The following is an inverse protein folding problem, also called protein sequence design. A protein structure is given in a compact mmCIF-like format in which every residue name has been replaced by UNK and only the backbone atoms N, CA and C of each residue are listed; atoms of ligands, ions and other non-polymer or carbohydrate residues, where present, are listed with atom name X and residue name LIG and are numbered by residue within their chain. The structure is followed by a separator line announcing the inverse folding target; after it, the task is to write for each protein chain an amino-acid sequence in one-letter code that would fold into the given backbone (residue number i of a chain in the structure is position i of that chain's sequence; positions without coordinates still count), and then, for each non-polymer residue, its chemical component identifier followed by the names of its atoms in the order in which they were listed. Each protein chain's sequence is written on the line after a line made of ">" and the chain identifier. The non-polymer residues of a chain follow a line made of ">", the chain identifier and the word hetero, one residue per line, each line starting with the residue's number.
data_IF_524304309779
#
_entry.id   IF_524304309779
#
_cell.length_a   1.000
_cell.length_b   1.000
_cell.length_c   1.000
_cell.angle_alpha   90.00
_cell.angle_beta   90.00
_cell.angle_gamma   90.00
#
_symmetry.space_group_name_H-M   'P 1'
#
loop_
_entity.id
_entity.type
_entity.pdbx_description
1 polymer ?
#
# COMPACT_ATOMS: atom_id res chain seq x y z
N UNK A 1 -4.24 25.99 -50.68
CA UNK A 1 -4.93 26.80 -50.01
C UNK A 1 -6.25 26.45 -50.27
N UNK A 2 -7.27 24.77 -49.81
CA UNK A 2 -8.11 24.33 -49.81
C UNK A 2 -8.65 23.71 -48.52
N UNK A 3 -9.33 24.18 -47.77
CA UNK A 3 -10.00 23.52 -46.31
C UNK A 3 -10.71 22.51 -47.09
N UNK A 4 -10.88 20.98 -46.25
CA UNK A 4 -11.33 19.52 -46.51
C UNK A 4 -12.01 19.75 -45.39
N UNK A 5 -13.65 19.03 -45.43
CA UNK A 5 -14.53 19.04 -44.24
C UNK A 5 -14.49 17.75 -43.73
N UNK A 6 -14.89 17.69 -42.05
CA UNK A 6 -14.78 16.26 -41.32
C UNK A 6 -15.66 15.40 -41.67
N UNK A 7 -15.44 14.45 -42.02
CA UNK A 7 -16.18 12.94 -42.47
C UNK A 7 -16.89 12.33 -40.84
N UNK A 8 -17.50 12.50 -40.52
CA UNK A 8 -18.16 11.45 -39.54
C UNK A 8 -18.36 10.13 -39.61
N UNK A 9 -17.87 9.07 -38.67
CA UNK A 9 -17.83 7.74 -38.70
C UNK A 9 -19.31 6.97 -38.09
N UNK A 10 -19.85 5.99 -38.38
CA UNK A 10 -20.40 5.29 -37.64
C UNK A 10 -20.20 3.86 -38.90
N UNK A 11 -19.55 2.50 -38.41
CA UNK A 11 -19.46 1.35 -38.62
C UNK A 11 -20.71 0.66 -37.39
N UNK A 12 -21.52 -0.20 -38.73
CA UNK A 12 -22.88 -0.83 -38.05
C UNK A 12 -22.37 -1.41 -36.91
N UNK A 13 -23.43 -1.56 -36.16
CA UNK A 13 -23.94 -3.02 -34.97
C UNK A 13 -24.50 -4.17 -36.28
N UNK A 14 -23.09 -5.08 -36.55
CA UNK A 14 -23.31 -6.75 -36.75
C UNK A 14 -24.36 -7.28 -35.55
N UNK A 15 -24.97 -7.81 -35.75
CA UNK A 15 -26.06 -8.73 -34.38
C UNK A 15 -25.75 -10.05 -35.18
N UNK A 16 -24.50 -11.04 -34.67
CA UNK A 16 -24.25 -12.02 -35.00
C UNK A 16 -24.25 -13.20 -33.73
N UNK A 17 -26.00 -13.75 -33.48
CA UNK A 17 -25.97 -14.74 -32.04
C UNK A 17 -24.83 -15.83 -31.94
N UNK A 18 -23.93 -15.89 -31.43
CA UNK A 18 -23.54 -17.37 -30.93
C UNK A 18 -24.13 -17.70 -29.77
N UNK A 19 -25.15 -18.15 -29.71
CA UNK A 19 -25.42 -19.49 -28.48
C UNK A 19 -25.06 -20.71 -29.37
N UNK A 20 -23.97 -21.38 -28.66
CA UNK A 20 -24.12 -22.83 -28.64
C UNK A 20 -22.89 -22.98 -27.03
N UNK A 21 -23.81 -23.55 -26.05
CA UNK A 21 -23.85 -24.08 -24.61
C UNK A 21 -22.70 -25.47 -24.65
N UNK A 22 -22.02 -26.23 -24.06
CA UNK A 22 -21.18 -27.49 -23.86
C UNK A 22 -19.95 -27.26 -24.20
N UNK A 23 -19.02 -27.16 -23.26
CA UNK A 23 -18.04 -27.73 -22.31
C UNK A 23 -17.44 -27.90 -21.34
N UNK A 24 -17.80 -28.79 -20.60
CA UNK A 24 -17.32 -28.75 -18.90
C UNK A 24 -16.19 -29.39 -19.06
N UNK A 25 -14.92 -29.08 -19.48
CA UNK A 25 -13.64 -30.09 -18.68
C UNK A 25 -12.28 -28.74 -19.19
N UNK A 26 -12.33 -27.74 -18.75
CA UNK A 26 -10.69 -28.07 -18.10
C UNK A 26 -10.39 -27.34 -17.06
N UNK A 27 -9.60 -27.70 -16.27
CA UNK A 27 -9.26 -27.74 -14.84
C UNK A 27 -9.00 -26.35 -14.37
N UNK A 28 -9.50 -25.97 -12.82
CA UNK A 28 -9.61 -24.71 -12.45
C UNK A 28 -8.60 -23.63 -12.30
N UNK A 29 -8.05 -22.84 -13.01
CA UNK A 29 -7.20 -22.05 -12.83
C UNK A 29 -8.13 -21.19 -11.75
N UNK A 30 -7.92 -21.21 -10.31
CA UNK A 30 -8.25 -20.62 -9.29
C UNK A 30 -6.83 -19.94 -9.15
N UNK A 31 -7.19 -18.37 -9.66
CA UNK A 31 -6.24 -17.24 -9.64
C UNK A 31 -5.90 -17.61 -8.36
N UNK A 32 -5.24 -18.35 -6.65
CA UNK A 32 -4.98 -18.12 -5.67
C UNK A 32 -3.65 -17.11 -5.96
N UNK A 33 -4.47 -15.67 -5.63
CA UNK A 33 -3.56 -14.50 -5.52
C UNK A 33 -2.92 -15.16 -4.39
N UNK A 34 -1.40 -15.21 -4.50
CA UNK A 34 -0.47 -15.89 -3.55
C UNK A 34 -0.78 -14.77 -2.70
N UNK A 35 -1.40 -15.23 -1.54
CA UNK A 35 -1.25 -14.61 -0.35
C UNK A 35 0.65 -14.63 0.72
N UNK A 36 1.29 -14.22 -0.35
CA UNK A 36 2.73 -14.33 -0.06
C UNK A 36 3.58 -12.99 -0.52
N UNK A 37 4.62 -13.18 0.22
CA UNK A 37 5.11 -12.36 1.45
C UNK A 37 5.14 -10.76 1.61
N UNK A 38 4.31 -10.28 0.77
CA UNK A 38 3.64 -8.72 0.79
C UNK A 38 3.63 -7.95 1.84
N UNK A 39 2.71 -8.39 3.14
CA UNK A 39 2.28 -7.64 4.14
C UNK A 39 3.91 -8.29 4.98
N UNK A 40 4.69 -9.44 5.59
CA UNK A 40 5.68 -9.45 5.77
C UNK A 40 6.78 -8.03 5.24
N UNK A 41 7.05 -8.11 4.14
CA UNK A 41 7.83 -6.97 3.51
C UNK A 41 7.36 -5.72 3.82
N UNK A 42 6.07 -5.61 3.62
CA UNK A 42 5.36 -4.37 3.68
C UNK A 42 5.99 -3.84 5.66
N UNK A 43 5.32 -4.81 6.47
CA UNK A 43 6.00 -4.34 7.47
C UNK A 43 7.53 -4.51 8.23
N UNK A 44 8.25 -5.41 7.83
CA UNK A 44 9.88 -4.77 7.58
C UNK A 44 10.19 -3.66 7.01
N UNK A 45 9.37 -3.18 6.02
CA UNK A 45 9.99 -2.12 5.80
C UNK A 45 9.21 -0.59 6.31
N UNK A 46 8.29 -0.59 7.05
CA UNK A 46 7.57 0.17 8.00
C UNK A 46 8.39 -0.06 9.12
N UNK A 47 8.60 -1.09 10.18
CA UNK A 47 9.54 -1.35 10.88
C UNK A 47 11.44 -0.36 10.50
N UNK A 48 11.51 -0.51 9.87
CA UNK A 48 12.99 0.27 8.40
C UNK A 48 12.63 1.39 8.79
N UNK A 49 11.89 1.86 8.50
CA UNK A 49 11.28 3.69 8.27
C UNK A 49 11.14 4.16 9.44
N UNK A 50 10.56 3.40 10.46
CA UNK A 50 10.33 4.14 11.76
C UNK A 50 11.77 3.87 12.29
N UNK A 51 12.37 3.23 12.43
CA UNK A 51 13.92 3.33 13.00
C UNK A 51 14.56 4.37 12.23
N UNK A 52 14.30 4.74 11.31
CA UNK A 52 15.07 5.91 10.08
C UNK A 52 14.67 6.73 11.08
N UNK A 53 13.32 7.63 10.89
CA UNK A 53 12.53 8.51 11.08
C UNK A 53 13.47 8.59 12.80
N UNK A 54 13.36 7.59 13.87
CA UNK A 54 14.08 7.72 15.15
C UNK A 54 15.22 8.52 15.06
N UNK A 55 16.00 7.54 14.18
CA UNK A 55 17.81 8.33 14.03
C UNK A 55 17.82 9.63 13.57
N UNK A 56 17.20 10.31 12.57
CA UNK A 56 16.71 11.48 12.46
C UNK A 56 16.06 12.63 13.11
N UNK A 57 15.15 11.84 14.11
CA UNK A 57 14.59 12.56 15.13
C UNK A 57 15.93 13.05 16.37
N UNK A 58 16.80 11.91 17.00
CA UNK A 58 17.69 12.00 17.53
C UNK A 58 18.95 13.15 16.95
N UNK A 59 19.25 12.84 15.69
CA UNK A 59 20.31 13.70 14.94
C UNK A 59 19.84 14.74 15.29
N UNK A 60 18.51 15.68 14.88
CA UNK A 60 18.40 16.62 14.76
C UNK A 60 18.28 17.70 16.23
N UNK A 61 17.53 16.30 17.25
CA UNK A 61 17.80 17.17 18.50
C UNK A 61 19.56 17.18 18.93
N UNK A 62 19.92 16.42 18.48
CA UNK A 62 21.73 16.42 18.64
C UNK A 62 21.78 17.36 18.02
N UNK A 63 21.69 18.02 16.74
CA UNK A 63 22.06 19.41 15.88
C UNK A 63 21.91 20.48 16.89
N UNK A 64 20.48 20.47 17.75
CA UNK A 64 20.03 21.04 18.13
C UNK A 64 20.72 22.22 19.08
N UNK A 65 20.80 20.43 20.13
CA UNK A 65 21.66 20.96 21.07
C UNK A 65 22.72 21.38 21.41
N UNK A 66 23.67 21.08 20.20
CA UNK A 66 25.10 21.61 19.62
C UNK A 66 25.14 22.82 19.55
N UNK A 67 23.76 23.28 18.86
CA UNK A 67 23.93 25.24 18.19
C UNK A 67 24.08 25.27 16.73
N UNK A 68 24.19 24.04 16.30
CA UNK A 68 24.39 23.63 14.84
C UNK A 68 23.02 24.36 14.00
N UNK A 69 22.23 24.16 14.92
CA UNK A 69 20.46 23.92 14.17
C UNK A 69 19.31 25.15 15.03
N UNK A 70 18.87 26.15 14.33
CA UNK A 70 18.38 27.24 14.59
C UNK A 70 16.70 26.59 14.72
N UNK A 71 16.72 25.60 13.82
CA UNK A 71 15.35 25.20 13.47
C UNK A 71 14.63 24.40 14.49
N UNK A 72 14.20 25.09 15.89
CA UNK A 72 13.30 24.55 16.64
C UNK A 72 11.79 23.69 16.02
N UNK A 73 11.71 24.81 15.12
CA UNK A 73 10.32 23.78 13.99
C UNK A 73 10.27 22.72 13.19
N UNK A 74 11.39 22.50 12.30
CA UNK A 74 11.52 21.74 11.80
C UNK A 74 12.20 20.28 12.98
N UNK A 75 13.14 20.44 13.87
CA UNK A 75 12.88 19.42 15.04
C UNK A 75 11.45 19.14 15.79
N UNK A 76 10.98 19.95 16.26
CA UNK A 76 9.37 18.97 16.17
C UNK A 76 8.62 18.49 15.10
N UNK A 77 8.61 19.13 14.32
CA UNK A 77 8.09 18.43 13.40
C UNK A 77 8.21 16.90 13.22
N UNK A 78 9.44 16.74 12.91
CA UNK A 78 10.45 15.27 12.86
C UNK A 78 9.95 14.11 14.21
N UNK A 79 10.08 15.20 15.23
CA UNK A 79 9.99 14.65 16.67
C UNK A 79 8.25 14.05 16.65
N UNK A 80 7.29 14.79 16.35
CA UNK A 80 5.84 14.66 16.09
C UNK A 80 5.51 13.29 14.71
N UNK A 81 6.27 13.08 13.86
CA UNK A 81 5.99 12.68 12.72
C UNK A 81 6.84 10.78 13.26
N UNK A 82 8.24 11.09 13.89
CA UNK A 82 8.38 9.63 14.52
C UNK A 82 7.58 9.22 15.73
N UNK A 83 6.64 10.13 16.35
CA UNK A 83 6.30 9.59 17.13
C UNK A 83 4.78 9.09 16.86
N UNK A 84 4.21 9.64 15.83
CA UNK A 84 2.92 9.29 14.97
C UNK A 84 3.52 7.80 14.22
N UNK A 85 4.27 7.80 13.84
CA UNK A 85 4.76 6.56 12.84
C UNK A 85 5.09 5.56 13.81
N UNK A 86 5.38 5.46 15.14
CA UNK A 86 5.57 5.02 16.15
C UNK A 86 4.24 3.96 16.89
N UNK A 87 3.54 4.95 16.78
CA UNK A 87 2.18 4.90 17.20
C UNK A 87 1.16 4.13 16.48
N UNK A 88 1.34 4.44 14.98
CA UNK A 88 0.86 3.85 14.33
C UNK A 88 1.28 2.48 14.19
N UNK A 89 2.77 2.02 14.20
CA UNK A 89 3.18 0.54 13.59
C UNK A 89 2.62 0.15 15.25
N UNK A 90 2.52 0.94 16.00
CA UNK A 90 2.16 -0.28 17.46
C UNK A 90 0.77 -0.80 17.09
N UNK A 91 -0.53 -0.02 16.73
CA UNK A 91 -1.15 -0.40 16.46
C UNK A 91 -1.82 -1.53 15.33
N UNK A 92 -0.82 -0.95 14.22
CA UNK A 92 -0.79 -2.23 13.24
C UNK A 92 -0.44 -3.48 13.73
N UNK A 93 0.49 -3.61 14.64
CA UNK A 93 1.42 -5.03 14.99
C UNK A 93 0.37 -5.57 15.82
N UNK A 94 -0.52 -4.70 16.92
CA UNK A 94 -2.08 -5.30 17.50
C UNK A 94 -2.53 -5.71 17.11
N UNK A 95 -3.14 -5.20 15.93
CA UNK A 95 -4.03 -6.11 15.09
C UNK A 95 -4.51 -6.82 14.15
N UNK A 96 -2.49 -7.22 14.32
CA UNK A 96 -2.02 -8.27 13.36
C UNK A 96 -1.94 -9.70 14.12
N UNK A 97 -1.97 -9.15 15.40
CA UNK A 97 -1.28 -10.38 16.22
C UNK A 97 -3.19 -10.81 16.61
N UNK A 98 -4.37 -9.96 16.71
CA UNK A 98 -5.87 -9.84 16.79
C UNK A 98 -6.34 -11.04 15.85
N UNK A 99 -5.68 -10.57 14.68
CA UNK A 99 -6.45 -10.97 13.45
C UNK A 99 -5.73 -12.66 13.17
N UNK A 100 -4.70 -13.01 13.68
CA UNK A 100 -4.35 -13.90 14.18
C UNK A 100 -4.90 -15.26 14.96
N UNK A 101 -5.00 -14.57 16.04
CA UNK A 101 -5.86 -14.96 17.06
C UNK A 101 -7.22 -15.43 16.67
N UNK A 102 -8.01 -14.71 16.00
CA UNK A 102 -9.16 -14.89 15.68
C UNK A 102 -9.36 -16.02 14.90
N UNK A 103 -8.30 -16.14 13.54
CA UNK A 103 -8.48 -17.20 12.73
C UNK A 103 -8.19 -18.28 13.34
N UNK A 104 -7.41 -18.53 14.22
CA UNK A 104 -7.17 -19.44 15.49
C UNK A 104 -8.55 -19.93 15.97
N UNK A 105 -8.93 -18.90 16.88
CA UNK A 105 -10.42 -19.45 17.52
C UNK A 105 -11.50 -19.57 16.40
N UNK A 106 -11.63 -19.94 15.17
CA UNK A 106 -12.80 -20.17 14.24
C UNK A 106 -12.61 -21.08 13.64
N UNK A 107 -11.73 -21.76 13.86
CA UNK A 107 -11.14 -23.14 13.31
C UNK A 107 -11.18 -24.11 14.34
N UNK A 108 -11.65 -23.99 15.85
CA UNK A 108 -12.06 -25.17 16.97
C UNK A 108 -13.74 -25.41 16.97
#
# INVERSE_FOLDING_TARGET
>A
MQVHPIHFLIPSLETTSIKSTSSLADGGATQTMAIQPSFRKLMQSTLSNVNELQLVAQEASRKFATGESENLHELMIMLEEAKLALDLTVEVRNKAIEAYQELTRMQV
#
